data_IF_640755928438
#
_entry.id   IF_640755928438
#
_cell.length_a   1.000
_cell.length_b   1.000
_cell.length_c   1.000
_cell.angle_alpha   90.00
_cell.angle_beta   90.00
_cell.angle_gamma   90.00
#
_symmetry.space_group_name_H-M   'P 1'
#
loop_
_entity.id
_entity.type
_entity.pdbx_description
1 polymer ?
#
# COMPACT_ATOMS: atom_id res chain seq x y z
N UNK A 1 -6.74 8.13 -20.11
CA UNK A 1 -7.32 6.74 -20.55
C UNK A 1 -6.33 5.73 -20.67
N UNK A 2 -5.86 5.07 -19.57
CA UNK A 2 -4.77 3.67 -19.36
C UNK A 2 -4.61 2.71 -20.10
N UNK A 3 -3.91 2.45 -21.00
CA UNK A 3 -3.85 1.22 -22.17
C UNK A 3 -3.63 -0.23 -21.36
N UNK A 4 -4.20 -1.40 -21.88
CA UNK A 4 -3.65 -2.70 -21.50
C UNK A 4 -2.07 -2.74 -20.92
N UNK A 5 -1.40 -1.66 -21.31
CA UNK A 5 0.28 -1.71 -21.08
C UNK A 5 0.17 -0.83 -19.79
N UNK A 6 -0.60 -0.17 -19.41
CA UNK A 6 -0.83 -0.03 -17.89
C UNK A 6 -0.63 -0.78 -16.82
N UNK A 7 -1.92 -1.70 -17.22
CA UNK A 7 -2.29 -2.49 -16.56
C UNK A 7 -1.46 -3.89 -16.51
N UNK A 8 -0.49 -4.35 -17.76
CA UNK A 8 0.26 -4.85 -17.59
C UNK A 8 2.10 -4.78 -17.44
N UNK A 9 1.76 -3.52 -16.87
CA UNK A 9 2.97 -2.65 -16.29
C UNK A 9 3.05 -2.89 -15.03
N UNK A 10 2.05 -2.36 -14.30
CA UNK A 10 1.68 -2.54 -13.09
C UNK A 10 1.89 -3.88 -12.57
N UNK A 11 0.98 -5.22 -13.24
CA UNK A 11 1.53 -6.30 -13.65
C UNK A 11 2.82 -6.73 -13.65
N UNK A 12 3.14 -6.37 -14.36
CA UNK A 12 4.64 -6.12 -14.52
C UNK A 12 5.88 -5.87 -13.87
N UNK A 13 5.28 -5.61 -12.56
CA UNK A 13 6.15 -5.05 -11.19
C UNK A 13 6.25 -6.92 -10.76
N UNK A 14 5.02 -7.53 -10.78
CA UNK A 14 4.92 -8.93 -10.41
C UNK A 14 5.17 -10.36 -11.47
N UNK A 15 5.75 -9.80 -12.60
CA UNK A 15 5.49 -10.83 -14.10
C UNK A 15 5.83 -11.82 -13.58
N UNK A 16 6.53 -12.54 -12.28
CA UNK A 16 6.79 -13.89 -11.75
C UNK A 16 5.17 -14.70 -11.42
N UNK A 17 4.77 -13.64 -10.71
CA UNK A 17 3.52 -14.28 -10.37
C UNK A 17 2.38 -14.54 -11.40
N UNK A 18 2.18 -13.60 -12.10
CA UNK A 18 1.47 -13.99 -13.25
C UNK A 18 1.34 -15.29 -13.67
N UNK A 19 3.23 -15.32 -14.75
CA UNK A 19 3.56 -16.29 -15.16
C UNK A 19 3.45 -17.91 -14.72
N UNK A 20 3.68 -17.89 -13.46
CA UNK A 20 3.92 -18.77 -12.52
C UNK A 20 2.14 -19.64 -12.67
N UNK A 21 1.12 -18.32 -12.24
CA UNK A 21 0.13 -18.94 -12.35
C UNK A 21 -0.51 -19.55 -13.76
N UNK A 22 -0.42 -18.74 -14.34
CA UNK A 22 -0.49 -19.25 -16.06
C UNK A 22 -0.05 -20.60 -15.95
N UNK A 23 1.30 -21.04 -15.84
CA UNK A 23 1.69 -22.13 -16.14
C UNK A 23 1.19 -23.20 -15.20
N UNK A 24 1.03 -22.49 -13.88
CA UNK A 24 -0.02 -23.57 -12.97
C UNK A 24 -1.18 -24.02 -13.31
N UNK A 25 -1.68 -23.29 -14.11
CA UNK A 25 -3.34 -23.14 -14.73
C UNK A 25 -3.37 -24.63 -16.24
N UNK A 26 -2.12 -23.80 -16.74
CA UNK A 26 -2.33 -24.80 -18.01
C UNK A 26 -1.74 -26.30 -17.38
N UNK A 27 -0.80 -26.48 -16.44
CA UNK A 27 0.03 -27.94 -15.98
C UNK A 27 -1.74 -28.40 -15.14
N UNK A 28 -1.94 -27.96 -14.38
CA UNK A 28 -3.72 -28.77 -13.99
C UNK A 28 -4.71 -29.15 -14.94
N UNK A 29 -4.76 -28.31 -16.21
CA UNK A 29 -5.84 -28.62 -17.35
C UNK A 29 -4.93 -29.27 -17.85
N UNK A 30 -3.79 -29.80 -18.22
CA UNK A 30 -3.15 -30.83 -18.91
C UNK A 30 -3.10 -32.28 -17.89
N UNK A 31 -2.77 -32.12 -16.84
CA UNK A 31 -3.15 -33.45 -15.91
C UNK A 31 -4.48 -33.73 -16.29
N UNK A 32 -5.36 -32.71 -16.22
CA UNK A 32 -6.70 -33.29 -15.96
C UNK A 32 -7.24 -34.11 -17.08
N UNK A 33 -6.81 -33.66 -18.12
CA UNK A 33 -6.75 -34.07 -19.08
C UNK A 33 -6.20 -35.86 -19.39
N UNK A 34 -5.07 -36.03 -19.03
CA UNK A 34 -4.40 -36.98 -18.74
C UNK A 34 -4.65 -37.72 -18.02
N UNK A 35 -5.17 -37.66 -16.80
CA UNK A 35 -5.23 -38.64 -15.92
C UNK A 35 -6.79 -38.74 -15.49
N UNK A 36 -7.98 -37.91 -15.85
CA UNK A 36 -9.30 -37.76 -16.14
C UNK A 36 -10.05 -38.33 -14.59
N UNK A 37 -9.50 -38.04 -13.80
CA UNK A 37 -10.18 -38.49 -12.53
C UNK A 37 -11.28 -37.64 -12.14
N UNK A 38 -12.19 -38.62 -11.46
CA UNK A 38 -13.44 -37.76 -11.21
C UNK A 38 -13.35 -36.44 -10.61
N UNK A 39 -12.28 -36.79 -9.12
CA UNK A 39 -12.32 -35.37 -8.39
C UNK A 39 -11.36 -34.42 -8.92
N UNK A 40 -10.41 -34.89 -9.70
CA UNK A 40 -9.39 -33.48 -10.26
C UNK A 40 -10.01 -32.86 -11.32
N UNK A 41 -11.24 -33.63 -11.58
CA UNK A 41 -12.27 -33.14 -13.20
C UNK A 41 -13.13 -32.02 -12.00
N UNK A 42 -13.59 -32.52 -10.80
CA UNK A 42 -14.68 -31.21 -10.13
C UNK A 42 -13.36 -29.77 -9.81
N UNK A 43 -12.60 -30.41 -9.27
CA UNK A 43 -11.64 -29.63 -8.57
C UNK A 43 -11.29 -28.49 -9.79
N UNK A 44 -10.63 -29.10 -11.18
CA UNK A 44 -10.63 -28.10 -12.18
C UNK A 44 -12.00 -27.06 -12.50
N UNK A 45 -13.18 -27.73 -12.94
CA UNK A 45 -14.44 -27.15 -13.37
C UNK A 45 -14.70 -25.76 -12.59
N UNK A 46 -14.04 -26.15 -10.92
CA UNK A 46 -14.51 -25.38 -10.53
C UNK A 46 -13.55 -24.20 -9.87
N UNK A 47 -12.29 -24.59 -9.63
CA UNK A 47 -11.10 -23.37 -9.61
C UNK A 47 -10.39 -22.64 -10.53
N UNK A 48 -9.88 -23.80 -11.59
CA UNK A 48 -9.08 -23.63 -12.35
C UNK A 48 -9.79 -22.98 -13.86
N UNK A 49 -10.49 -23.57 -14.09
CA UNK A 49 -11.84 -23.24 -15.35
C UNK A 49 -11.64 -21.99 -15.41
N UNK A 50 -12.95 -21.31 -14.31
CA UNK A 50 -13.20 -19.88 -14.05
C UNK A 50 -11.84 -18.91 -14.02
N UNK A 51 -10.87 -19.29 -13.52
CA UNK A 51 -9.85 -18.36 -13.18
C UNK A 51 -8.99 -18.33 -14.76
N UNK A 52 -9.29 -19.55 -15.33
CA UNK A 52 -8.54 -19.35 -16.84
C UNK A 52 -9.43 -18.66 -17.38
N UNK A 53 -10.41 -18.79 -17.64
CA UNK A 53 -11.63 -17.83 -18.10
C UNK A 53 -11.79 -16.49 -17.93
N UNK A 54 -11.37 -15.93 -16.84
CA UNK A 54 -11.38 -14.54 -15.92
C UNK A 54 -9.85 -13.99 -16.61
N UNK A 55 -8.80 -14.91 -16.69
CA UNK A 55 -7.69 -14.30 -17.27
C UNK A 55 -7.60 -14.08 -18.70
N UNK A 56 -8.30 -15.51 -19.40
CA UNK A 56 -8.13 -14.72 -21.19
C UNK A 56 -8.89 -13.58 -20.97
N UNK A 57 -10.13 -13.22 -19.95
CA UNK A 57 -11.00 -12.21 -20.51
C UNK A 57 -10.36 -10.62 -20.04
N UNK A 58 -9.56 -10.82 -19.01
CA UNK A 58 -9.27 -9.81 -18.68
C UNK A 58 -7.47 -9.64 -19.38
N UNK A 59 -6.97 -10.63 -19.96
CA UNK A 59 -5.44 -10.19 -20.82
C UNK A 59 -6.06 -9.87 -22.23
N UNK A 60 -7.03 -9.94 -22.97
CA UNK A 60 -7.82 -9.97 -23.93
C UNK A 60 -7.61 -8.76 -24.32
N UNK A 61 -7.12 -7.72 -24.84
CA UNK A 61 -7.48 -6.45 -25.46
C UNK A 61 -8.81 -5.70 -25.16
N UNK A 62 -9.34 -6.34 -25.95
CA UNK A 62 -10.61 -6.10 -26.49
C UNK A 62 -11.47 -6.20 -25.29
N UNK A 63 -11.45 -7.10 -24.50
CA UNK A 63 -12.04 -6.86 -23.23
C UNK A 63 -11.59 -6.14 -22.29
N UNK A 64 -10.54 -5.64 -22.07
CA UNK A 64 -9.77 -4.68 -21.19
C UNK A 64 -9.97 -3.39 -21.48
N UNK A 65 -10.53 -3.30 -22.97
CA UNK A 65 -11.01 -1.66 -23.00
C UNK A 65 -12.55 -1.67 -22.94
N UNK A 66 -13.29 -2.39 -23.10
CA UNK A 66 -15.26 -2.45 -22.94
C UNK A 66 -14.57 -2.22 -21.27
N UNK A 67 -13.88 -3.21 -20.16
CA UNK A 67 -13.78 -3.25 -19.01
C UNK A 67 -13.37 -1.55 -18.11
N UNK A 68 -12.51 -1.24 -18.92
CA UNK A 68 -12.22 0.30 -19.00
C UNK A 68 -12.62 1.47 -18.95
N UNK A 69 -13.33 0.96 -20.07
CA UNK A 69 -14.70 2.06 -20.35
C UNK A 69 -15.77 1.86 -19.30
N UNK A 70 -16.10 1.04 -19.01
CA UNK A 70 -17.27 0.88 -17.84
C UNK A 70 -16.84 1.44 -16.54
N UNK A 71 -15.76 0.90 -16.48
CA UNK A 71 -14.84 1.14 -14.59
C UNK A 71 -13.96 1.72 -14.64
N UNK A 72 -13.47 2.22 -13.17
CA UNK A 72 -11.90 3.04 -13.37
C UNK A 72 -11.15 2.06 -13.53
N UNK A 73 -9.96 2.30 -14.24
CA UNK A 73 -8.69 1.61 -13.95
C UNK A 73 -8.35 0.49 -12.91
N UNK A 74 -8.34 1.22 -11.50
CA UNK A 74 -7.61 0.64 -10.36
C UNK A 74 -8.91 -0.10 -9.73
N UNK A 75 -10.63 -0.41 -10.18
CA UNK A 75 -11.48 -1.39 -10.56
C UNK A 75 -11.20 -2.72 -10.98
N UNK A 76 -10.51 -2.62 -12.22
CA UNK A 76 -10.12 -3.35 -13.11
C UNK A 76 -9.42 -4.57 -12.61
N UNK A 77 -8.44 -3.91 -12.09
CA UNK A 77 -7.61 -4.28 -11.59
C UNK A 77 -8.10 -5.62 -10.28
N UNK A 78 -8.69 -5.05 -9.65
CA UNK A 78 -9.36 -5.60 -8.19
C UNK A 78 -9.98 -7.38 -8.47
N UNK A 79 -10.23 -7.46 -9.79
CA UNK A 79 -10.72 -8.66 -10.54
C UNK A 79 -9.90 -9.72 -10.71
N UNK A 80 -8.75 -9.30 -11.12
CA UNK A 80 -7.69 -10.55 -10.69
C UNK A 80 -8.04 -10.91 -9.53
N UNK A 81 -8.20 -10.02 -8.06
CA UNK A 81 -7.75 -10.42 -6.89
C UNK A 81 -8.91 -11.71 -6.41
N UNK A 82 -9.82 -11.94 -7.39
CA UNK A 82 -11.06 -12.85 -7.07
C UNK A 82 -10.34 -14.23 -7.65
N UNK A 83 -9.03 -14.00 -8.39
CA UNK A 83 -8.70 -15.70 -8.63
C UNK A 83 -7.87 -16.22 -7.76
N UNK A 84 -8.01 -17.48 -7.40
CA UNK A 84 -7.63 -18.27 -6.13
C UNK A 84 -6.04 -18.50 -6.39
N UNK A 85 -5.17 -18.09 -6.12
CA UNK A 85 -3.81 -17.85 -6.80
C UNK A 85 -3.15 -18.85 -5.99
N UNK A 86 -3.31 -18.86 -4.92
CA UNK A 86 -2.90 -19.53 -3.71
C UNK A 86 -3.14 -21.17 -3.30
N UNK A 87 -4.74 -21.22 -4.14
CA UNK A 87 -5.00 -22.27 -4.06
C UNK A 87 -4.75 -23.29 -5.22
N UNK A 88 -4.60 -22.48 -6.20
CA UNK A 88 -4.33 -23.08 -7.60
C UNK A 88 -2.69 -23.28 -7.87
N UNK A 89 -1.48 -22.98 -6.86
CA UNK A 89 -0.30 -23.13 -6.81
C UNK A 89 -0.17 -23.90 -6.14
N UNK A 90 -1.08 -23.81 -4.84
CA UNK A 90 -0.83 -25.43 -3.60
C UNK A 90 -1.41 -26.68 -4.64
N UNK A 91 -1.94 -26.60 -5.01
CA UNK A 91 -3.08 -28.04 -5.93
C UNK A 91 -1.67 -28.22 -6.95
N UNK A 92 -1.13 -27.41 -7.59
CA UNK A 92 -0.19 -27.44 -8.85
C UNK A 92 1.06 -28.21 -7.99
N UNK A 93 1.28 -27.55 -6.38
CA UNK A 93 2.51 -28.14 -5.93
C UNK A 93 2.21 -29.91 -4.90
N UNK A 94 1.05 -29.73 -4.57
CA UNK A 94 0.70 -31.35 -4.10
C UNK A 94 0.66 -31.97 -5.08
N UNK A 95 0.00 -32.00 -6.93
CA UNK A 95 0.09 -32.92 -8.11
C UNK A 95 1.66 -32.82 -8.01
N UNK A 96 2.65 -32.59 -8.17
CA UNK A 96 3.82 -32.81 -8.14
C UNK A 96 4.63 -33.49 -7.56
N UNK A 97 4.29 -33.32 -5.77
CA UNK A 97 4.96 -34.10 -4.83
C UNK A 97 4.35 -35.43 -4.83
N UNK A 98 3.06 -35.68 -5.00
CA UNK A 98 2.32 -36.95 -4.89
C UNK A 98 2.86 -37.90 -6.01
N UNK A 99 3.63 -37.21 -6.94
CA UNK A 99 4.19 -38.27 -7.78
C UNK A 99 5.65 -38.60 -7.62
N UNK A 100 6.51 -38.25 -6.82
CA UNK A 100 7.86 -38.64 -5.68
C UNK A 100 7.06 -39.76 -5.33
N UNK A 101 8.06 -41.10 -5.14
CA UNK A 101 7.39 -41.84 -4.74
C UNK A 101 8.09 -42.46 -3.77
N UNK A 102 9.46 -41.52 -3.28
CA UNK A 102 10.59 -41.31 -2.15
C UNK A 102 9.94 -40.40 -1.15
N UNK A 103 9.91 -40.25 0.00
CA UNK A 103 9.57 -39.42 1.12
C UNK A 103 10.98 -38.61 1.29
N UNK A 104 11.90 -38.60 1.05
CA UNK A 104 13.38 -38.24 1.35
C UNK A 104 13.53 -37.06 -0.19
N UNK A 105 12.69 -37.16 -0.94
CA UNK A 105 12.44 -36.63 -2.30
C UNK A 105 11.71 -35.65 -2.91
N UNK A 106 10.30 -36.15 -1.75
CA UNK A 106 9.36 -35.11 -1.78
C UNK A 106 9.62 -34.25 -0.49
N UNK A 107 10.21 -34.46 0.53
CA UNK A 107 11.00 -33.24 1.20
C UNK A 107 12.01 -32.51 0.53
N UNK A 108 12.71 -33.15 -0.29
CA UNK A 108 13.53 -32.23 -0.94
C UNK A 108 13.06 -31.21 -1.28
N UNK A 109 11.88 -31.46 -2.24
CA UNK A 109 11.49 -30.69 -3.49
C UNK A 109 10.12 -29.65 -3.17
N UNK A 110 9.90 -30.45 -2.36
CA UNK A 110 8.65 -29.36 -1.14
C UNK A 110 9.43 -28.34 -0.91
N UNK A 111 10.95 -28.68 0.01
CA UNK A 111 11.51 -27.53 0.26
C UNK A 111 12.35 -26.38 -0.69
N UNK A 112 12.80 -27.01 -1.24
CA UNK A 112 13.06 -26.27 -3.27
C UNK A 112 12.15 -25.29 -3.43
N UNK A 113 11.00 -25.96 -3.57
CA UNK A 113 9.57 -24.92 -4.21
C UNK A 113 9.04 -23.95 -3.59
N UNK A 114 9.28 -24.53 -2.07
CA UNK A 114 9.29 -23.14 -1.23
C UNK A 114 9.93 -21.94 -1.32
N UNK A 115 11.25 -22.60 -0.87
CA UNK A 115 12.94 -21.31 -0.70
C UNK A 115 11.96 -20.41 -2.20
N UNK A 116 12.13 -21.15 -3.28
CA UNK A 116 11.82 -20.55 -4.78
C UNK A 116 10.93 -19.99 -4.32
N UNK A 117 9.51 -19.94 -4.47
CA UNK A 117 8.46 -19.29 -3.63
C UNK A 117 8.67 -17.90 -3.17
N UNK A 118 9.22 -18.46 -1.73
CA UNK A 118 9.98 -17.26 -1.18
C UNK A 118 10.91 -15.91 -1.55
N UNK A 119 11.95 -16.95 -2.41
CA UNK A 119 12.88 -15.88 -3.44
C UNK A 119 12.18 -15.61 -4.25
N UNK A 120 11.42 -15.52 -4.80
CA UNK A 120 10.81 -14.66 -6.08
C UNK A 120 9.67 -13.62 -5.28
N UNK A 121 9.07 -14.01 -4.38
CA UNK A 121 8.03 -13.35 -3.89
C UNK A 121 9.12 -11.63 -2.60
N UNK A 122 10.03 -12.12 -2.94
CA UNK A 122 11.02 -11.08 -2.03
C UNK A 122 11.08 -11.34 -0.90
N UNK A 123 10.18 -12.53 -0.22
CA UNK A 123 9.54 -13.31 0.94
C UNK A 123 10.56 -12.99 2.00
N UNK A 124 11.67 -13.01 1.59
CA UNK A 124 12.87 -13.32 2.88
C UNK A 124 13.20 -11.64 3.45
N UNK A 125 13.29 -10.18 2.48
CA UNK A 125 12.96 -9.54 2.98
C UNK A 125 11.68 -8.81 3.69
N UNK A 126 10.56 -9.33 2.86
CA UNK A 126 9.60 -8.83 4.01
C UNK A 126 9.28 -9.71 4.90
N UNK A 127 9.67 -10.82 5.21
CA UNK A 127 10.13 -11.59 6.87
C UNK A 127 11.42 -10.81 7.24
N UNK A 128 12.21 -10.55 6.86
CA UNK A 128 12.93 -9.49 7.62
C UNK A 128 12.36 -7.73 8.04
N UNK A 129 11.64 -7.29 7.03
CA UNK A 129 11.36 -6.28 7.65
C UNK A 129 9.83 -6.45 8.88
N UNK A 130 9.06 -7.86 8.49
CA UNK A 130 7.98 -7.68 9.92
C UNK A 130 8.45 -8.43 11.44
N UNK A 131 9.56 -9.28 11.45
CA UNK A 131 10.51 -9.11 12.06
C UNK A 131 11.36 -8.53 13.07
N UNK A 132 11.75 -7.79 12.31
CA UNK A 132 12.24 -6.34 12.52
C UNK A 132 11.60 -5.21 12.74
N UNK A 133 10.44 -4.96 12.52
CA UNK A 133 9.16 -4.16 12.61
C UNK A 133 8.75 -4.91 14.17
N UNK A 134 9.25 -4.35 15.34
CA UNK A 134 9.21 -4.07 16.40
C UNK A 134 7.74 -2.65 16.67
N UNK A 135 6.67 -3.51 17.13
CA UNK A 135 5.57 -2.73 17.44
C UNK A 135 5.87 -1.45 18.73
N UNK A 136 6.10 -0.42 19.06
CA UNK A 136 6.18 0.42 19.98
C UNK A 136 4.98 0.81 20.85
N UNK A 137 4.00 0.47 20.15
CA UNK A 137 2.69 0.76 20.84
C UNK A 137 2.05 -0.51 20.45
N UNK A 138 0.88 -0.54 21.16
CA UNK A 138 -0.64 -1.38 20.59
C UNK A 138 -1.41 -1.18 19.44
N UNK A 139 -0.94 -0.17 19.49
CA UNK A 139 -2.01 0.66 17.92
C UNK A 139 -1.32 0.28 16.78
N UNK A 140 0.30 -0.64 16.87
CA UNK A 140 0.98 -0.36 15.41
C UNK A 140 1.57 0.94 14.35
N UNK A 141 0.92 2.08 14.87
CA UNK A 141 1.11 3.25 14.55
C UNK A 141 2.79 3.66 15.17
N UNK A 142 3.24 4.35 13.86
CA UNK A 142 4.35 5.12 14.36
C UNK A 142 4.22 5.94 15.88
N UNK A 143 4.82 6.05 16.75
CA UNK A 143 4.26 6.71 18.28
C UNK A 143 4.40 8.46 18.28
N UNK A 144 5.65 8.59 16.93
CA UNK A 144 5.11 10.15 16.64
C UNK A 144 3.64 10.85 16.25
N UNK A 145 3.28 9.49 15.69
CA UNK A 145 1.77 10.54 14.66
C UNK A 145 1.00 9.81 16.03
N UNK A 146 0.81 9.23 16.75
CA UNK A 146 0.28 9.16 18.75
C UNK A 146 0.18 10.08 19.00
N UNK A 147 1.37 10.66 19.52
CA UNK A 147 1.44 12.11 20.16
C UNK A 147 0.89 13.20 19.50
N UNK A 148 1.33 13.95 18.30
CA UNK A 148 0.68 14.61 17.87
C UNK A 148 -0.76 14.35 17.57
N UNK A 149 -1.17 13.13 17.63
CA UNK A 149 -2.97 13.28 17.48
C UNK A 149 -3.26 13.26 19.12
N UNK A 150 -2.90 13.24 19.56
CA UNK A 150 -3.09 12.86 21.22
C UNK A 150 -3.50 14.71 21.56
N UNK A 151 -1.95 15.15 21.40
CA UNK A 151 -1.96 16.57 21.56
C UNK A 151 -2.94 17.42 21.08
N UNK A 152 -3.43 16.78 19.59
CA UNK A 152 -4.50 18.29 18.86
C UNK A 152 -5.78 17.31 19.40
N UNK A 153 -6.23 15.89 20.08
CA UNK A 153 -7.46 16.15 20.83
C UNK A 153 -7.65 16.30 22.01
N UNK A 154 -6.34 16.72 22.70
CA UNK A 154 -6.49 17.48 24.10
C UNK A 154 -6.90 18.70 24.21
N UNK A 155 -6.30 19.39 23.00
CA UNK A 155 -6.83 21.00 22.32
C UNK A 155 -8.29 21.20 22.16
N UNK A 156 -8.58 22.05 23.26
CA UNK A 156 -10.01 22.91 23.20
C UNK A 156 -10.81 23.41 21.88
N UNK A 157 -9.89 23.08 20.73
CA UNK A 157 -10.69 23.77 19.62
C UNK A 157 -11.80 22.32 19.06
N UNK A 158 -13.18 23.06 18.58
CA UNK A 158 -14.42 22.69 18.31
C UNK A 158 -14.10 22.13 16.60
N UNK A 159 -13.07 22.56 15.88
CA UNK A 159 -12.73 21.99 14.50
C UNK A 159 -11.44 21.32 14.46
N UNK A 160 -11.10 20.33 14.75
CA UNK A 160 -9.54 19.17 14.52
C UNK A 160 -9.39 19.05 13.14
N UNK A 161 -8.80 20.32 12.12
CA UNK A 161 -8.47 19.86 10.82
C UNK A 161 -6.86 20.22 11.15
N UNK A 162 -6.52 19.33 10.66
CA UNK A 162 -4.88 19.05 10.41
C UNK A 162 -4.59 18.69 9.24
N UNK A 163 -3.07 19.43 8.63
CA UNK A 163 -2.14 19.18 7.93
C UNK A 163 -0.86 18.26 8.39
N UNK A 164 -0.83 16.97 7.83
CA UNK A 164 0.37 16.19 8.17
C UNK A 164 1.58 15.95 6.84
N UNK A 165 2.40 15.82 6.59
CA UNK A 165 3.32 15.53 5.81
C UNK A 165 3.42 13.90 5.58
N UNK A 166 3.43 14.02 4.48
CA UNK A 166 3.31 12.31 3.86
C UNK A 166 5.00 11.92 4.68
N UNK A 167 5.04 10.47 5.07
CA UNK A 167 4.02 9.87 5.37
C UNK A 167 3.17 9.55 6.64
N UNK A 168 3.14 10.91 7.36
CA UNK A 168 2.69 10.76 8.69
C UNK A 168 1.01 10.63 8.59
N UNK A 169 0.53 11.63 7.69
CA UNK A 169 -1.05 11.90 7.04
C UNK A 169 -1.59 9.85 6.94
N UNK A 170 -0.49 9.30 6.46
CA UNK A 170 -1.32 7.59 6.20
C UNK A 170 -2.10 7.66 7.80
N UNK A 171 -1.37 7.45 8.66
CA UNK A 171 -1.07 6.63 9.55
C UNK A 171 -2.93 7.51 10.79
N UNK A 172 -2.82 8.80 10.41
CA UNK A 172 -3.83 9.83 11.56
C UNK A 172 -5.12 9.09 11.11
N UNK A 173 -5.96 8.34 9.97
CA UNK A 173 -6.78 7.84 10.09
C UNK A 173 -7.00 6.36 10.53
N UNK A 174 -5.76 6.05 10.58
CA UNK A 174 -6.16 4.74 11.40
C UNK A 174 -5.67 4.82 13.07
N UNK A 175 -5.19 6.00 13.46
CA UNK A 175 -5.48 6.02 14.92
C UNK A 175 -6.51 6.64 15.65
N UNK A 176 -7.02 7.82 14.39
CA UNK A 176 -8.46 8.79 14.91
C UNK A 176 -9.04 9.06 13.84
N UNK A 177 -10.49 9.30 13.59
CA UNK A 177 -11.18 9.78 12.31
C UNK A 177 -11.85 11.12 13.22
N UNK A 178 -11.45 11.66 14.22
CA UNK A 178 -11.70 12.90 14.92
C UNK A 178 -11.19 14.08 13.85
N UNK A 179 -9.71 13.92 13.79
CA UNK A 179 -8.51 14.73 12.67
C UNK A 179 -9.01 14.47 11.55
N UNK A 180 -9.26 15.76 11.04
CA UNK A 180 -10.04 15.94 9.52
C UNK A 180 -8.93 16.40 8.64
N UNK A 181 -8.34 15.45 7.85
CA UNK A 181 -6.89 15.86 6.79
C UNK A 181 -7.27 16.32 5.59
N UNK A 182 -6.85 17.05 4.77
CA UNK A 182 -7.39 17.94 3.50
C UNK A 182 -6.85 16.72 2.37
N UNK A 183 -5.67 15.47 3.26
CA UNK A 183 -5.05 14.40 1.90
C UNK A 183 -4.56 13.98 2.74
N UNK A 184 -4.48 12.67 2.07
CA UNK A 184 -4.13 11.22 2.69
C UNK A 184 -3.56 10.45 1.06
N UNK A 185 -2.88 9.28 1.07
CA UNK A 185 -2.46 8.59 0.25
C UNK A 185 -3.61 8.54 -1.35
N UNK A 186 -3.04 8.85 -2.27
CA UNK A 186 -3.64 9.34 -3.49
C UNK A 186 -5.47 9.78 -3.13
N UNK A 187 -5.42 10.48 -2.33
CA UNK A 187 -7.05 10.44 -2.24
C UNK A 187 -6.60 12.07 -1.37
N UNK A 188 -7.40 13.11 -2.04
CA UNK A 188 -7.10 14.91 -1.57
C UNK A 188 -8.64 14.93 -1.32
N UNK A 189 -9.32 16.39 -0.47
CA UNK A 189 -10.35 17.19 -0.81
C UNK A 189 -10.26 17.45 -2.03
N UNK A 190 -12.13 17.97 -2.19
CA UNK A 190 -12.12 18.32 -4.03
C UNK A 190 -12.10 19.91 -3.76
N UNK A 191 -10.91 20.21 -3.57
CA UNK A 191 -10.60 21.46 -3.07
C UNK A 191 -9.35 22.25 -3.85
N UNK A 192 -9.22 23.37 -4.42
CA UNK A 192 -8.21 23.45 -5.00
C UNK A 192 -6.46 24.04 -4.08
N UNK A 193 -6.81 23.92 -2.58
CA UNK A 193 -6.13 24.39 -1.37
C UNK A 193 -5.63 23.06 -1.23
N UNK A 194 -6.19 22.17 -1.27
CA UNK A 194 -6.07 20.43 -0.63
C UNK A 194 -4.91 19.79 -1.67
N UNK A 195 -5.23 20.34 -2.80
CA UNK A 195 -4.56 19.74 -4.28
C UNK A 195 -2.99 20.67 -3.97
N UNK A 196 -2.86 21.61 -3.63
CA UNK A 196 -1.71 22.57 -3.36
C UNK A 196 -0.99 22.11 -2.23
N UNK A 197 -1.76 22.02 -1.16
CA UNK A 197 -0.88 21.19 0.07
C UNK A 197 -0.40 20.35 -0.58
N UNK A 198 -0.88 19.15 -0.91
CA UNK A 198 -0.48 17.80 -1.31
C UNK A 198 0.39 18.17 -2.16
N UNK A 199 0.77 18.57 -3.04
CA UNK A 199 1.75 18.93 -4.19
C UNK A 199 3.29 19.61 -3.15
N UNK A 200 2.85 20.58 -2.52
CA UNK A 200 3.73 21.39 -1.35
C UNK A 200 4.33 20.66 -0.07
N UNK A 201 3.49 19.31 0.12
CA UNK A 201 3.60 18.61 1.03
C UNK A 201 3.94 16.87 0.40
N UNK A 202 4.08 16.77 -0.43
CA UNK A 202 4.37 15.59 -1.33
C UNK A 202 5.72 14.91 -1.15
N UNK A 203 5.67 13.81 -1.65
CA UNK A 203 7.08 13.27 -0.90
C UNK A 203 8.10 13.30 -2.02
N UNK A 204 7.61 14.68 -2.92
CA UNK A 204 9.08 14.70 -3.82
C UNK A 204 8.77 16.50 -3.73
N UNK A 205 9.67 17.20 -3.57
CA UNK A 205 10.04 18.05 -3.05
C UNK A 205 11.62 18.37 -2.88
N UNK A 206 12.58 18.53 -4.14
CA UNK A 206 13.92 18.82 -4.09
C UNK A 206 13.98 20.24 -3.67
N UNK A 207 13.03 21.30 -4.07
CA UNK A 207 12.86 23.07 -3.86
C UNK A 207 11.86 22.75 -1.94
N UNK A 208 13.03 23.57 -1.55
CA UNK A 208 12.19 24.10 0.16
C UNK A 208 11.24 24.54 0.47
N UNK A 209 10.50 24.38 0.91
CA UNK A 209 9.01 24.16 1.45
C UNK A 209 8.79 25.40 2.20
N UNK A 210 8.56 26.22 1.14
CA UNK A 210 7.76 27.54 1.49
C UNK A 210 6.37 27.73 2.41
N UNK A 211 6.76 28.28 3.14
CA UNK A 211 6.19 28.22 4.93
C UNK A 211 4.67 29.40 4.81
N UNK A 212 5.34 30.89 4.00
CA UNK A 212 4.21 31.45 3.85
C UNK A 212 3.10 31.07 3.19
N UNK A 213 3.41 30.82 1.67
CA UNK A 213 2.32 29.70 0.90
C UNK A 213 1.27 28.48 1.72
N UNK A 214 1.89 27.31 2.12
CA UNK A 214 1.63 26.90 3.20
C UNK A 214 0.45 27.44 4.70
N UNK A 215 0.78 28.68 4.58
CA UNK A 215 0.23 29.18 5.82
C UNK A 215 -1.13 29.73 5.19
N UNK A 216 -0.68 30.54 3.88
CA UNK A 216 -2.16 30.90 3.36
C UNK A 216 -2.96 30.17 3.01
N UNK A 217 -2.47 28.82 2.20
CA UNK A 217 -3.59 27.77 1.92
C UNK A 217 -3.98 27.25 3.20
N UNK A 218 -3.40 27.05 4.50
CA UNK A 218 -4.23 26.47 5.41
C UNK A 218 -4.91 26.97 6.22
N UNK A 219 -5.08 28.79 5.83
CA UNK A 219 -6.13 29.60 6.07
C UNK A 219 -7.37 29.57 4.85
N UNK A 220 -6.68 29.76 3.66
CA UNK A 220 -8.27 29.52 3.17
C UNK A 220 -8.71 27.96 2.83
N UNK A 221 -8.31 26.97 3.49
CA UNK A 221 -8.97 25.55 3.42
C UNK A 221 -9.22 25.41 5.02
N UNK A 222 -9.16 26.40 5.39
CA UNK A 222 -9.80 26.24 7.07
C UNK A 222 -8.68 25.04 7.93
N UNK A 223 -8.20 24.71 7.79
CA UNK A 223 -7.16 24.11 8.42
C UNK A 223 -6.39 24.44 9.84
N UNK A 224 -6.69 24.24 10.70
CA UNK A 224 -6.25 24.94 12.14
C UNK A 224 -4.80 24.59 12.73
N UNK A 225 -4.41 22.93 12.25
CA UNK A 225 -2.93 22.42 13.36
C UNK A 225 -2.38 22.08 11.42
N UNK A 226 -0.85 22.65 11.87
CA UNK A 226 0.39 22.16 10.71
C UNK A 226 1.32 21.71 11.23
N UNK A 227 1.74 20.43 11.31
CA UNK A 227 2.59 19.44 11.26
C UNK A 227 3.91 19.80 10.58
N UNK A 228 4.84 20.03 11.03
CA UNK A 228 6.47 20.59 10.13
C UNK A 228 7.25 19.60 10.91
N UNK A 229 8.12 18.79 10.40
CA UNK A 229 9.58 18.13 10.59
C UNK A 229 10.41 19.07 11.22
N UNK A 230 10.89 18.99 12.25
CA UNK A 230 12.01 19.90 12.80
C UNK A 230 13.34 20.40 12.25
N UNK A 231 13.74 19.45 11.41
CA UNK A 231 14.86 19.25 10.10
C UNK A 231 14.30 19.14 8.96
N UNK A 232 14.17 20.46 8.39
CA UNK A 232 13.74 20.03 7.01
C UNK A 232 14.27 21.50 6.30
N UNK A 233 13.80 21.69 5.26
CA UNK A 233 14.74 23.01 4.12
C UNK A 233 13.34 23.66 3.97
N UNK A 234 13.44 25.36 4.94
CA UNK A 234 12.14 25.60 4.70
C UNK A 234 12.06 27.19 4.63
N UNK A 235 11.98 27.96 3.75
CA UNK A 235 11.65 29.45 3.05
C UNK A 235 10.49 30.11 4.22
N UNK A 236 10.87 30.94 5.40
CA UNK A 236 9.69 31.92 5.73
C UNK A 236 9.26 31.29 7.21
N UNK A 237 8.38 32.13 7.72
CA UNK A 237 8.28 31.54 9.33
C UNK A 237 6.56 31.21 9.18
N UNK A 238 6.19 30.40 9.47
CA UNK A 238 4.59 29.75 10.00
C UNK A 238 4.25 30.74 11.62
N UNK A 239 5.29 31.59 12.61
CA UNK A 239 5.00 32.37 13.32
C UNK A 239 4.40 33.57 13.22
N UNK A 240 5.25 34.21 12.25
CA UNK A 240 5.13 35.49 11.38
C UNK A 240 3.74 35.71 10.58
N UNK A 241 3.38 34.32 10.44
CA UNK A 241 2.14 33.69 9.70
C UNK A 241 0.89 33.55 10.58
N UNK A 242 1.01 33.96 11.40
CA UNK A 242 0.45 33.63 12.77
C UNK A 242 -0.33 32.14 13.08
N UNK A 243 0.80 31.32 13.26
CA UNK A 243 0.62 29.74 13.75
C UNK A 243 1.55 30.41 15.55
N UNK A 244 1.17 29.73 16.05
CA UNK A 244 2.12 29.65 17.43
C UNK A 244 2.36 28.44 17.52
N UNK A 245 3.51 27.48 17.68
CA UNK A 245 3.88 26.77 18.22
C UNK A 245 3.43 26.43 19.70
N UNK A 246 2.24 24.92 19.63
CA UNK A 246 2.09 24.18 21.05
C UNK A 246 2.42 22.76 21.23
N UNK A 247 3.45 22.03 20.56
CA UNK A 247 4.08 21.16 21.25
C UNK A 247 5.50 20.65 20.09
N UNK A 248 5.85 19.94 20.81
CA UNK A 248 7.12 19.53 19.87
C UNK A 248 7.50 18.05 20.64
N UNK A 249 7.57 17.14 19.49
CA UNK A 249 8.03 15.77 19.36
C UNK A 249 9.29 15.53 19.53
N UNK A 250 10.02 14.70 20.29
CA UNK A 250 11.31 14.72 20.47
C UNK A 250 11.48 13.81 19.18
N UNK A 251 12.98 13.57 18.27
CA UNK A 251 13.40 12.20 17.98
C UNK A 251 13.69 11.14 18.86
N UNK A 252 13.84 10.38 18.18
CA UNK A 252 13.58 8.93 18.21
C UNK A 252 14.96 8.26 17.85
N UNK A 253 16.43 8.82 18.18
CA UNK A 253 17.45 8.19 17.78
C UNK A 253 18.28 6.55 17.51
N UNK A 254 17.27 5.57 18.11
CA UNK A 254 17.62 4.37 18.23
C UNK A 254 17.53 3.59 16.95
N UNK A 255 16.50 4.20 15.80
CA UNK A 255 16.04 3.10 15.12
C UNK A 255 16.10 3.72 13.38
N UNK A 256 17.08 4.60 13.37
CA UNK A 256 17.48 4.96 12.08
C UNK A 256 17.14 6.12 10.95
N UNK A 257 17.21 6.69 9.87
CA UNK A 257 16.79 7.46 9.63
C UNK A 257 15.37 7.15 8.64
N UNK A 258 14.57 6.89 9.35
CA UNK A 258 12.66 6.94 8.88
C UNK A 258 12.14 8.32 9.08
N UNK A 259 11.44 9.07 8.42
CA UNK A 259 10.75 9.69 8.40
C UNK A 259 9.70 9.62 10.28
N UNK A 260 9.75 8.99 9.96
CA UNK A 260 8.77 8.58 11.35
C UNK A 260 9.16 8.53 13.21
N UNK A 261 10.96 8.64 12.67
CA UNK A 261 11.90 8.60 13.97
C UNK A 261 11.96 9.80 13.83
N UNK A 262 11.92 11.10 13.23
CA UNK A 262 12.84 12.17 13.54
C UNK A 262 11.85 13.28 14.42
N UNK A 263 11.87 14.53 14.61
CA UNK A 263 11.15 15.03 15.78
C UNK A 263 10.48 16.61 14.41
N UNK A 264 9.12 16.55 15.22
CA UNK A 264 7.99 17.16 14.33
C UNK A 264 7.74 18.22 15.69
N UNK A 265 7.06 19.46 14.75
CA UNK A 265 7.02 20.51 15.70
C UNK A 265 5.34 20.88 15.34
N UNK A 266 4.77 20.76 15.78
CA UNK A 266 2.86 20.98 16.01
C UNK A 266 2.96 22.58 16.18
N UNK A 267 1.92 23.19 15.24
CA UNK A 267 1.62 24.65 14.98
C UNK A 267 0.01 23.99 15.17
N UNK A 268 -0.27 25.76 15.74
CA UNK A 268 -1.61 26.12 15.70
C UNK A 268 -2.08 27.33 15.66
N UNK A 269 -3.07 27.35 14.73
CA UNK A 269 -3.77 29.12 14.26
C UNK A 269 -3.91 29.50 15.42
N UNK A 270 -3.79 30.91 15.46
CA UNK A 270 -4.11 31.97 16.28
C UNK A 270 -6.18 32.56 16.09
#
# INVERSE_FOLDING_TARGET
MSSLRDILKYYGQNQWMLGMLVLCCVAVLFWTWKTRTSGMVRMCAILVLPSTLLLVLLLNPVSTHFAVALFHDTQVQRFLWIVPMTLIIAICIVLVLSRLRKGYMRAAVFTLVCCAVLFYANGFTRLRTTWQAYTDNWYKVPQVVVELCDDILQDDCERKTAVFPSPLNLWVRQYTGEIQLPFAWNTKEDTPEAEALYDLYGEVGTDPVNLDELARLAKEGGYTYIVLAEQGDYIGDLVENGYKEISRVHMYPERGDSAYYQAYILYRRE
#
